data_IF_370762914042
#
_entry.id   IF_370762914042
#
_cell.length_a   1.000
_cell.length_b   1.000
_cell.length_c   1.000
_cell.angle_alpha   90.00
_cell.angle_beta   90.00
_cell.angle_gamma   90.00
#
_symmetry.space_group_name_H-M   'P 1'
#
loop_
_entity.id
_entity.type
_entity.pdbx_description
1 polymer ?
#
# COMPACT_ATOMS: atom_id res chain seq x y z
N UNK A 1 23.39 11.74 7.97
CA UNK A 1 22.89 10.47 7.93
C UNK A 1 21.28 10.33 7.33
N UNK A 2 20.89 9.49 6.34
CA UNK A 2 19.90 9.49 5.57
C UNK A 2 18.69 9.97 6.21
N UNK A 3 18.56 9.10 7.58
CA UNK A 3 17.29 9.12 8.38
C UNK A 3 17.46 10.48 8.85
N UNK A 4 17.73 11.42 9.51
CA UNK A 4 18.25 12.89 9.83
C UNK A 4 17.91 13.52 8.41
N UNK A 5 18.01 13.35 7.45
CA UNK A 5 17.83 13.95 6.06
C UNK A 5 15.80 13.71 5.68
N UNK A 6 15.51 12.44 5.84
CA UNK A 6 13.96 12.23 5.83
C UNK A 6 13.58 13.16 7.27
N UNK A 7 13.83 13.15 8.32
CA UNK A 7 13.02 13.79 9.44
C UNK A 7 13.27 15.40 9.21
N UNK A 8 14.22 15.94 8.51
CA UNK A 8 14.24 17.62 8.16
C UNK A 8 13.51 17.72 7.13
N UNK A 9 13.64 17.03 5.95
CA UNK A 9 12.38 17.15 4.82
C UNK A 9 10.88 16.83 4.79
N UNK A 10 10.51 16.75 6.36
CA UNK A 10 8.98 15.97 7.10
C UNK A 10 8.62 14.93 6.36
N UNK A 11 9.52 14.01 5.34
CA UNK A 11 9.42 12.63 5.05
C UNK A 11 7.70 12.02 6.33
N UNK A 12 7.47 11.03 5.54
CA UNK A 12 6.06 10.75 5.69
C UNK A 12 6.51 9.75 6.91
N UNK A 13 6.08 9.47 8.32
CA UNK A 13 6.81 8.37 9.24
C UNK A 13 6.25 7.57 8.83
N UNK A 14 5.56 6.72 8.04
CA UNK A 14 5.53 5.05 7.72
C UNK A 14 6.84 5.35 6.14
N UNK A 15 7.33 6.29 5.64
CA UNK A 15 8.04 5.82 4.74
C UNK A 15 9.55 6.10 5.19
N UNK A 16 9.82 6.64 6.39
CA UNK A 16 10.88 6.53 7.11
C UNK A 16 10.91 5.04 8.30
N UNK A 17 9.50 4.76 8.03
CA UNK A 17 10.01 3.34 8.77
C UNK A 17 10.47 2.02 7.77
N UNK A 18 9.12 2.49 6.52
CA UNK A 18 9.80 1.46 5.73
C UNK A 18 11.41 1.90 4.77
N UNK A 19 12.00 2.72 4.75
CA UNK A 19 13.37 3.20 4.44
C UNK A 19 14.00 2.01 5.68
N UNK A 20 14.07 2.38 6.89
CA UNK A 20 14.44 1.50 7.75
C UNK A 20 14.32 0.06 7.25
N UNK A 21 13.46 -0.48 7.23
CA UNK A 21 12.76 -1.69 7.21
C UNK A 21 14.15 -2.42 5.63
N UNK A 22 13.92 -1.82 4.61
CA UNK A 22 14.95 -2.39 3.28
C UNK A 22 16.27 -1.78 4.23
N UNK A 23 16.52 -1.10 4.63
CA UNK A 23 18.40 -1.17 5.26
C UNK A 23 18.48 -2.58 6.28
N UNK A 24 17.44 -2.44 7.22
CA UNK A 24 17.49 -4.02 7.84
C UNK A 24 17.36 -4.98 7.34
N UNK A 25 16.43 -5.17 6.08
CA UNK A 25 16.89 -6.60 5.38
C UNK A 25 17.83 -6.69 4.27
N UNK A 26 18.69 -5.22 3.75
CA UNK A 26 19.86 -5.67 3.24
C UNK A 26 20.54 -6.06 4.23
N UNK A 27 21.12 -5.31 5.89
CA UNK A 27 21.79 -5.68 6.21
C UNK A 27 21.99 -7.15 7.31
N UNK A 28 20.87 -7.48 7.23
CA UNK A 28 21.10 -8.67 7.78
C UNK A 28 20.69 -10.12 6.88
N UNK A 29 20.36 -10.03 5.66
CA UNK A 29 20.07 -10.34 4.51
C UNK A 29 19.25 -11.74 4.43
N UNK A 30 18.03 -10.99 5.17
CA UNK A 30 16.56 -11.25 5.40
C UNK A 30 15.58 -11.34 4.12
N UNK A 31 15.64 -11.74 2.97
CA UNK A 31 14.89 -11.19 2.08
C UNK A 31 13.30 -10.91 2.32
N UNK A 32 12.35 -10.34 1.93
CA UNK A 32 10.75 -9.94 2.17
C UNK A 32 10.42 -9.10 3.66
N UNK A 33 11.70 -8.94 4.51
CA UNK A 33 11.45 -7.90 5.67
C UNK A 33 11.11 -6.80 5.21
N UNK A 34 11.46 -5.90 4.22
CA UNK A 34 11.10 -4.68 3.73
C UNK A 34 9.48 -5.04 3.66
N UNK A 35 8.84 -5.79 2.82
CA UNK A 35 7.90 -6.20 2.64
C UNK A 35 6.80 -6.62 3.64
N UNK A 36 7.05 -7.40 4.62
CA UNK A 36 6.25 -7.72 5.40
C UNK A 36 6.23 -6.64 6.50
N UNK A 37 7.32 -5.46 6.29
CA UNK A 37 6.78 -4.49 7.43
C UNK A 37 5.83 -3.62 6.33
N UNK A 38 6.06 -3.19 4.97
CA UNK A 38 5.19 -3.17 4.51
C UNK A 38 3.57 -3.09 4.60
N UNK A 39 3.45 -4.84 4.78
CA UNK A 39 1.98 -4.97 5.32
C UNK A 39 1.53 -5.05 6.48
N UNK A 40 2.72 -4.82 7.69
CA UNK A 40 1.87 -4.44 8.76
C UNK A 40 1.59 -3.20 8.68
N UNK A 41 2.13 -2.04 8.21
CA UNK A 41 1.96 -0.69 7.72
C UNK A 41 0.45 0.07 7.51
N UNK A 42 0.23 -1.09 6.26
CA UNK A 42 -1.06 -1.25 5.73
C UNK A 42 -2.57 -1.84 6.77
N UNK A 43 -2.12 -2.97 7.65
CA UNK A 43 -2.90 -3.59 8.03
C UNK A 43 -3.39 -3.41 9.24
N UNK A 44 -2.35 -2.72 10.25
CA UNK A 44 -2.31 -1.78 11.31
C UNK A 44 -2.67 -0.01 11.12
N UNK A 45 -2.00 0.44 10.48
CA UNK A 45 -1.92 2.39 10.32
C UNK A 45 -3.21 2.17 9.30
N UNK A 46 -3.02 1.62 8.52
CA UNK A 46 -4.22 1.88 7.71
C UNK A 46 -5.01 1.38 7.50
N UNK A 47 -5.83 -0.07 7.78
CA UNK A 47 -6.91 -0.64 8.35
C UNK A 47 -7.43 -0.56 9.39
N UNK A 48 -6.60 -0.89 10.85
CA UNK A 48 -7.14 -0.67 11.77
C UNK A 48 -7.31 0.57 12.56
N UNK A 49 -6.45 1.34 12.26
CA UNK A 49 -6.08 3.09 12.45
C UNK A 49 -6.32 3.74 11.33
N UNK A 50 -6.91 3.51 10.42
CA UNK A 50 -7.91 4.81 10.02
C UNK A 50 -6.48 5.86 9.13
N UNK A 51 -5.30 5.47 9.13
CA UNK A 51 -4.34 6.46 8.52
C UNK A 51 -4.63 6.35 7.30
N UNK A 52 -4.47 7.50 6.96
CA UNK A 52 -5.36 7.63 5.50
C UNK A 52 -4.03 7.74 4.21
N UNK A 53 -2.43 8.23 5.05
CA UNK A 53 -1.22 7.86 3.80
C UNK A 53 -0.85 6.35 3.46
N UNK A 54 -1.15 5.25 4.19
CA UNK A 54 -0.70 3.88 4.06
C UNK A 54 -2.32 3.54 2.89
N UNK A 55 -3.18 3.35 3.13
CA UNK A 55 -4.26 3.74 2.76
C UNK A 55 -4.35 4.07 1.02
N UNK A 56 -3.75 5.40 1.33
CA UNK A 56 -3.14 5.63 -0.35
C UNK A 56 -2.28 5.28 -0.91
N UNK A 57 -1.72 4.85 -0.47
CA UNK A 57 -0.11 4.23 -1.02
C UNK A 57 -0.61 2.86 -1.41
N UNK A 58 -1.69 2.13 -0.46
CA UNK A 58 -2.17 0.56 -1.00
C UNK A 58 -3.10 0.91 -2.60
N UNK A 59 -3.61 2.16 -2.49
CA UNK A 59 -4.83 1.98 -3.16
C UNK A 59 -4.05 2.45 -4.54
N UNK A 60 -3.01 2.79 -5.02
CA UNK A 60 -2.27 3.75 -5.94
C UNK A 60 -1.71 2.22 -6.26
N UNK A 61 -1.03 1.49 -5.68
CA UNK A 61 -0.97 0.03 -6.16
C UNK A 61 -1.58 -0.91 -6.88
N UNK A 62 -2.71 -0.77 -5.71
CA UNK A 62 -3.95 -1.92 -6.11
C UNK A 62 -4.20 -1.25 -7.86
N UNK A 63 -4.41 -0.15 -7.66
CA UNK A 63 -4.82 0.61 -9.21
C UNK A 63 -3.63 -0.03 -10.24
N UNK A 64 -2.68 0.38 -9.75
CA UNK A 64 -1.36 0.24 -10.87
C UNK A 64 -1.23 -1.24 -11.34
N UNK A 65 -0.99 -2.60 -10.15
CA UNK A 65 -2.02 -3.88 -10.28
C UNK A 65 -2.76 -4.23 -11.22
N UNK A 66 -4.34 -3.62 -10.97
CA UNK A 66 -5.16 -3.33 -11.80
C UNK A 66 -5.24 -3.19 -13.07
N UNK A 67 -4.30 -1.87 -13.50
CA UNK A 67 -4.00 -1.57 -15.13
C UNK A 67 -3.19 -2.92 -15.94
N UNK A 68 -2.09 -3.65 -14.91
CA UNK A 68 -1.60 -4.58 -15.73
C UNK A 68 -2.17 -6.21 -16.09
N UNK A 69 -3.05 -6.07 -15.20
CA UNK A 69 -3.78 -7.18 -15.28
C UNK A 69 -4.82 -6.85 -16.09
N UNK A 70 -5.74 -6.15 -16.67
CA UNK A 70 -6.68 -5.43 -17.36
C UNK A 70 -5.67 -5.65 -18.82
N UNK A 71 -4.65 -5.03 -18.65
CA UNK A 71 -3.91 -5.29 -20.00
C UNK A 71 -3.09 -6.86 -20.35
N UNK A 72 -2.88 -7.47 -19.38
CA UNK A 72 -3.03 -9.22 -19.75
C UNK A 72 -4.29 -9.83 -20.16
N UNK A 73 -5.28 -9.36 -19.62
CA UNK A 73 -6.88 -9.63 -20.56
C UNK A 73 -7.12 -9.57 -21.94
N UNK A 74 -6.23 -8.48 -22.28
CA UNK A 74 -6.15 -7.93 -23.79
C UNK A 74 -5.65 -9.52 -24.75
N UNK A 75 -5.01 -10.19 -24.02
CA UNK A 75 -3.69 -11.04 -24.61
C UNK A 75 -4.46 -12.06 -24.99
N UNK A 76 -4.09 -12.16 -26.66
CA UNK A 76 -5.12 -12.99 -27.40
C UNK A 76 -4.47 -14.34 -27.61
N UNK A 77 -3.14 -14.66 -26.77
CA UNK A 77 -2.82 -16.01 -26.78
C UNK A 77 -3.26 -17.03 -25.27
N UNK A 78 -3.67 -16.51 -24.65
CA UNK A 78 -4.56 -16.88 -23.72
C UNK A 78 -6.13 -17.47 -24.03
N UNK A 79 -6.38 -18.99 -23.24
CA UNK A 79 -7.51 -19.73 -23.41
C UNK A 79 -8.98 -18.94 -22.54
N UNK A 80 -9.66 -19.18 -23.19
CA UNK A 80 -11.20 -19.20 -22.17
C UNK A 80 -10.97 -18.96 -20.79
N UNK A 81 -10.04 -20.29 -20.38
CA UNK A 81 -10.19 -20.37 -18.73
C UNK A 81 -9.28 -19.45 -18.60
N UNK A 82 -7.90 -18.94 -19.00
CA UNK A 82 -7.29 -18.10 -18.21
C UNK A 82 -8.14 -16.48 -18.27
N UNK A 83 -8.97 -16.02 -19.38
CA UNK A 83 -9.66 -15.28 -19.11
C UNK A 83 -10.32 -15.09 -18.29
N UNK A 84 -11.18 -16.47 -18.15
CA UNK A 84 -12.01 -16.22 -17.10
C UNK A 84 -11.52 -15.85 -15.25
N UNK A 85 -10.04 -16.49 -15.06
CA UNK A 85 -9.28 -16.55 -13.95
C UNK A 85 -9.01 -15.14 -13.96
N UNK A 86 -8.28 -14.34 -15.38
CA UNK A 86 -8.20 -12.78 -14.97
C UNK A 86 -9.07 -12.25 -14.58
N UNK A 87 -10.29 -12.33 -15.12
CA UNK A 87 -11.62 -11.40 -15.09
C UNK A 87 -12.14 -11.76 -13.56
N UNK A 88 -12.08 -13.11 -12.76
CA UNK A 88 -12.17 -12.93 -11.47
C UNK A 88 -10.99 -12.03 -10.55
N UNK A 89 -9.65 -12.02 -11.25
CA UNK A 89 -8.84 -10.98 -10.33
C UNK A 89 -9.35 -9.52 -10.50
N UNK A 90 -9.35 -8.92 -11.95
CA UNK A 90 -9.92 -7.77 -12.25
C UNK A 90 -10.80 -7.26 -11.25
N UNK A 91 -12.25 -8.34 -11.26
CA UNK A 91 -13.48 -7.96 -10.17
C UNK A 91 -12.92 -7.90 -8.84
N UNK A 92 -12.45 -9.22 -8.56
CA UNK A 92 -11.97 -8.48 -6.66
C UNK A 92 -10.69 -7.30 -6.38
N UNK A 93 -10.00 -6.78 -7.70
CA UNK A 93 -8.91 -5.80 -7.91
C UNK A 93 -9.93 -4.51 -7.58
N UNK A 94 -11.00 -4.71 -8.14
CA UNK A 94 -12.04 -3.32 -8.66
C UNK A 94 -12.61 -2.99 -7.21
N UNK A 95 -13.15 -4.86 -6.31
CA UNK A 95 -13.99 -4.45 -4.91
C UNK A 95 -13.10 -3.78 -4.31
N UNK A 96 -11.61 -4.22 -4.29
CA UNK A 96 -11.27 -3.59 -3.36
C UNK A 96 -10.24 -2.13 -3.22
N UNK A 97 -10.64 -1.93 -4.79
CA UNK A 97 -10.07 -0.03 -4.84
C UNK A 97 -11.69 0.75 -4.30
N UNK A 98 -12.45 0.24 -4.98
CA UNK A 98 -13.32 1.06 -4.04
C UNK A 98 -13.42 0.60 -2.79
N UNK A 99 -13.42 -0.11 -2.03
CA UNK A 99 -13.38 -0.35 -0.01
C UNK A 99 -12.59 0.49 -0.07
N UNK A 100 -11.10 0.63 -0.34
CA UNK A 100 -10.44 1.46 -0.01
C UNK A 100 -10.60 3.08 -0.16
N UNK A 101 -10.93 3.74 -1.08
CA UNK A 101 -11.82 4.83 -1.52
C UNK A 101 -12.92 5.32 -0.59
N UNK A 102 -13.80 3.99 0.02
CA UNK A 102 -14.80 4.06 1.15
C UNK A 102 -13.74 4.71 2.21
N UNK A 103 -13.19 3.66 3.00
CA UNK A 103 -12.23 4.14 3.96
C UNK A 103 -11.63 5.70 4.43
N UNK A 104 -10.53 5.33 3.01
CA UNK A 104 -9.71 6.27 2.74
C UNK A 104 -10.82 8.17 3.27
N UNK A 105 -12.11 7.90 2.60
CA UNK A 105 -13.15 9.10 2.19
C UNK A 105 -13.69 9.44 3.83
N UNK A 106 -14.15 8.25 4.58
CA UNK A 106 -14.23 8.32 5.99
C UNK A 106 -13.29 9.03 6.86
N UNK A 107 -12.18 7.96 6.79
CA UNK A 107 -11.01 8.83 7.43
C UNK A 107 -10.33 10.39 7.47
N UNK A 108 -10.51 11.01 6.24
CA UNK A 108 -10.44 11.91 5.84
C UNK A 108 -11.58 12.72 6.66
N UNK A 109 -12.83 12.24 6.15
CA UNK A 109 -14.22 13.25 7.57
C UNK A 109 -13.46 13.45 9.11
N UNK A 110 -13.15 12.25 9.38
CA UNK A 110 -13.71 11.94 10.54
C UNK A 110 -11.83 12.10 11.24
N UNK A 111 -10.80 12.19 10.69
CA UNK A 111 -9.79 12.68 11.26
C UNK A 111 -8.92 13.95 10.29
N UNK A 112 -9.42 15.04 11.38
CA UNK A 112 -8.79 16.48 11.20
C UNK A 112 -7.52 16.30 12.38
N UNK A 113 -6.23 16.43 11.76
CA UNK A 113 -5.00 16.23 12.32
C UNK A 113 -4.46 15.32 13.42
N UNK A 114 -4.02 14.19 13.60
CA UNK A 114 -3.50 13.76 14.54
C UNK A 114 -2.32 14.40 15.07
N UNK A 115 -2.48 15.20 16.26
CA UNK A 115 -1.69 15.71 17.28
C UNK A 115 -0.40 14.70 17.83
N UNK A 116 0.46 14.80 17.52
CA UNK A 116 1.49 13.58 18.93
C UNK A 116 1.73 14.51 19.94
N UNK A 117 0.85 14.02 20.87
CA UNK A 117 0.93 13.89 22.41
C UNK A 117 2.12 13.58 22.57
N UNK A 118 3.07 14.07 23.18
CA UNK A 118 4.54 13.82 23.66
C UNK A 118 4.28 13.31 25.12
N UNK A 119 4.40 12.23 25.32
CA UNK A 119 4.56 12.22 27.20
C UNK A 119 5.98 12.67 27.48
#
# INVERSE_FOLDING_TARGET
MEIVRMIHSGESPFDIIYHVAKRLEDVSGEPGYAKYVEEQIRAVYGLALEHVKPMKDELHEVEERLKRIEKSYENPAFTEEEHIRIGFAINRHKKNIERLKVMIQKAEADHADMTIVKN
#
